data_IF_078221179232
#
_entry.id   IF_078221179232
#
_cell.length_a   1.000
_cell.length_b   1.000
_cell.length_c   1.000
_cell.angle_alpha   90.00
_cell.angle_beta   90.00
_cell.angle_gamma   90.00
#
_symmetry.space_group_name_H-M   'P 1'
#
loop_
_entity.id
_entity.type
_entity.pdbx_description
1 polymer ?
#
# COMPACT_ATOMS: atom_id res chain seq x y z
N UNK A 1 -25.24 -34.70 -17.58
CA UNK A 1 -26.27 -34.36 -16.93
C UNK A 1 -25.95 -32.98 -16.74
N UNK A 2 -27.30 -32.45 -17.04
CA UNK A 2 -27.60 -30.56 -16.94
C UNK A 2 -28.91 -30.77 -15.89
N UNK A 3 -28.28 -29.46 -14.59
CA UNK A 3 -29.67 -29.23 -13.82
C UNK A 3 -29.19 -27.38 -13.76
N UNK A 4 -30.34 -26.94 -14.99
CA UNK A 4 -30.36 -25.49 -14.59
C UNK A 4 -31.93 -24.99 -13.71
N UNK A 5 -31.83 -24.19 -12.90
CA UNK A 5 -32.52 -23.20 -12.02
C UNK A 5 -32.28 -21.86 -12.29
N UNK A 6 -32.49 -21.21 -12.29
CA UNK A 6 -33.90 -20.42 -12.56
C UNK A 6 -34.43 -20.12 -10.51
N UNK A 7 -34.57 -19.22 -10.42
CA UNK A 7 -35.43 -17.69 -10.72
C UNK A 7 -36.11 -16.80 -9.72
N UNK A 8 -36.66 -15.53 -9.57
CA UNK A 8 -37.48 -14.63 -8.89
C UNK A 8 -37.20 -14.46 -7.44
N UNK A 9 -37.59 -12.90 -7.38
CA UNK A 9 -38.94 -12.46 -7.00
C UNK A 9 -37.82 -10.76 -6.95
N UNK A 10 -38.78 -9.96 -7.99
CA UNK A 10 -39.17 -8.27 -7.79
C UNK A 10 -40.46 -7.91 -6.95
N UNK A 11 -40.95 -6.51 -6.56
CA UNK A 11 -41.63 -6.22 -6.11
C UNK A 11 -41.88 -6.32 -4.79
N UNK A 12 -42.11 -4.82 -3.95
CA UNK A 12 -43.54 -3.91 -4.57
C UNK A 12 -43.27 -2.54 -4.00
N UNK A 13 -43.51 -1.49 -4.78
CA UNK A 13 -43.71 -0.50 -4.04
C UNK A 13 -44.73 -0.31 -2.97
N UNK A 14 -44.36 0.71 -2.59
CA UNK A 14 -45.64 1.96 -1.70
C UNK A 14 -45.42 3.27 -1.47
N UNK A 15 -46.14 4.15 -2.10
CA UNK A 15 -45.70 5.00 -2.23
C UNK A 15 -46.95 6.36 -1.44
N UNK A 16 -46.93 6.99 -0.12
CA UNK A 16 -48.17 7.56 0.47
C UNK A 16 -47.57 8.98 0.97
N UNK A 17 -48.55 10.28 0.92
CA UNK A 17 -48.02 11.41 0.54
C UNK A 17 -49.05 11.98 0.93
N UNK A 18 -48.45 13.50 1.30
CA UNK A 18 -49.41 15.17 1.78
C UNK A 18 -49.41 15.42 3.33
N UNK A 19 -49.59 16.63 3.03
CA UNK A 19 -48.84 17.62 3.96
C UNK A 19 -49.80 18.37 5.00
N UNK A 20 -48.56 19.12 6.36
CA UNK A 20 -48.93 20.44 6.63
C UNK A 20 -48.64 21.81 6.06
N UNK A 21 -48.94 22.64 5.80
CA UNK A 21 -48.50 23.82 5.54
C UNK A 21 -49.30 24.08 7.19
N UNK A 22 -48.55 25.97 7.63
CA UNK A 22 -49.26 27.04 8.66
C UNK A 22 -47.55 27.23 9.86
N UNK A 23 -47.28 28.18 9.95
CA UNK A 23 -47.08 29.87 8.96
C UNK A 23 -46.55 30.52 9.78
N UNK A 24 -46.10 32.21 9.42
CA UNK A 24 -45.29 32.71 9.68
C UNK A 24 -44.99 33.24 10.88
N UNK A 25 -43.83 33.33 12.01
CA UNK A 25 -43.78 34.50 13.20
C UNK A 25 -42.45 35.08 12.03
N UNK A 26 -42.92 36.70 12.26
CA UNK A 26 -41.69 37.31 11.52
C UNK A 26 -40.67 37.22 12.59
N UNK A 27 -39.64 37.68 11.88
CA UNK A 27 -38.37 38.60 12.58
C UNK A 27 -37.37 39.24 11.71
N UNK A 28 -38.66 39.96 10.79
CA UNK A 28 -37.74 41.68 10.75
C UNK A 28 -36.49 42.10 11.24
N UNK A 29 -35.58 42.75 10.66
CA UNK A 29 -34.34 43.10 11.49
C UNK A 29 -33.19 42.46 12.14
N UNK A 30 -32.23 41.68 11.43
CA UNK A 30 -30.99 41.76 12.22
C UNK A 30 -30.39 41.08 10.76
N UNK A 31 -30.24 41.91 9.63
CA UNK A 31 -29.29 41.16 8.42
C UNK A 31 -28.59 42.50 7.94
N UNK A 32 -27.52 43.33 8.88
CA UNK A 32 -26.95 44.30 8.04
C UNK A 32 -25.39 44.27 8.76
N UNK A 33 -25.48 43.33 9.66
CA UNK A 33 -23.86 43.74 10.53
C UNK A 33 -23.26 42.83 10.78
N UNK A 34 -22.79 41.67 10.08
CA UNK A 34 -21.80 40.83 10.31
C UNK A 34 -20.94 40.59 8.82
N UNK A 35 -20.68 41.82 7.74
CA UNK A 35 -20.12 42.05 6.90
C UNK A 35 -18.89 42.54 7.54
N UNK A 36 -17.82 42.14 7.73
CA UNK A 36 -17.01 42.81 7.72
C UNK A 36 -16.03 42.42 9.35
N UNK A 37 -15.98 41.28 9.45
CA UNK A 37 -14.46 41.30 10.29
C UNK A 37 -13.81 40.37 9.60
N UNK A 38 -12.63 41.15 9.58
CA UNK A 38 -11.64 40.74 8.32
C UNK A 38 -10.67 39.58 8.81
N UNK A 39 -10.75 38.95 7.81
CA UNK A 39 -9.75 37.53 7.21
C UNK A 39 -8.45 37.67 7.61
N UNK A 40 -8.11 38.21 8.91
CA UNK A 40 -6.68 38.09 9.82
C UNK A 40 -6.31 36.97 10.71
N UNK A 41 -7.19 35.91 10.65
CA UNK A 41 -6.49 34.32 11.72
C UNK A 41 -5.97 33.82 10.68
N UNK A 42 -5.89 33.51 9.53
CA UNK A 42 -6.01 32.84 8.43
C UNK A 42 -4.18 32.33 8.24
N UNK A 43 -3.33 32.94 7.62
CA UNK A 43 -2.16 33.05 7.35
C UNK A 43 -0.91 31.67 8.08
N UNK A 44 -1.43 31.52 9.37
CA UNK A 44 -0.55 30.75 10.49
C UNK A 44 -1.14 29.03 10.17
N UNK A 45 -2.05 28.94 9.70
CA UNK A 45 -2.39 27.34 9.48
C UNK A 45 -2.58 26.90 7.97
N UNK A 46 -2.59 28.02 7.15
CA UNK A 46 -2.25 27.49 5.68
C UNK A 46 -0.90 27.72 5.24
N UNK A 47 0.10 28.06 6.11
CA UNK A 47 1.41 27.93 5.91
C UNK A 47 1.65 26.46 6.42
N UNK A 48 1.14 26.04 7.76
CA UNK A 48 1.28 24.79 8.49
C UNK A 48 1.23 23.74 7.38
N UNK A 49 -0.37 23.88 7.08
CA UNK A 49 -0.36 22.87 6.31
C UNK A 49 0.28 22.66 4.73
N UNK A 50 0.78 23.69 3.96
CA UNK A 50 1.77 23.62 3.23
C UNK A 50 2.98 23.38 3.42
N UNK A 51 3.67 23.37 4.87
CA UNK A 51 4.72 22.96 5.02
C UNK A 51 4.83 21.05 5.12
N UNK A 52 3.65 21.04 5.70
CA UNK A 52 3.45 19.89 6.14
C UNK A 52 3.23 18.42 4.69
N UNK A 53 2.28 19.30 3.95
CA UNK A 53 2.45 18.83 2.66
C UNK A 53 3.52 18.58 1.80
N UNK A 54 4.44 19.77 1.99
CA UNK A 54 5.31 19.80 1.28
C UNK A 54 6.78 18.82 2.01
N UNK A 55 6.27 18.47 3.56
CA UNK A 55 7.52 17.43 3.72
C UNK A 55 6.89 16.14 3.52
N UNK A 56 5.37 15.57 3.77
CA UNK A 56 4.95 14.29 3.22
C UNK A 56 5.62 14.10 1.65
N UNK A 57 5.72 15.20 1.11
CA UNK A 57 5.94 14.90 -0.77
C UNK A 57 7.76 14.28 -0.55
N UNK A 58 8.34 14.98 0.34
CA UNK A 58 9.65 14.86 0.02
C UNK A 58 10.05 13.30 0.59
N UNK A 59 9.41 12.90 1.43
CA UNK A 59 9.40 11.20 2.16
C UNK A 59 9.16 10.53 1.03
N UNK A 60 7.89 10.64 0.47
CA UNK A 60 7.47 9.65 -0.22
C UNK A 60 8.49 9.79 -1.37
N UNK A 61 9.43 11.13 -1.97
CA UNK A 61 10.02 11.00 -3.11
C UNK A 61 11.19 10.27 -2.68
N UNK A 62 11.71 10.32 -1.61
CA UNK A 62 13.00 9.85 -1.07
C UNK A 62 12.94 8.16 -0.90
N UNK A 63 11.71 7.77 -0.24
CA UNK A 63 11.50 6.38 -0.11
C UNK A 63 11.60 5.34 -1.83
N UNK A 64 10.46 6.46 -2.65
CA UNK A 64 10.56 6.34 -3.74
C UNK A 64 11.35 5.76 -4.61
N UNK A 65 12.77 6.80 -4.54
CA UNK A 65 14.22 6.96 -5.24
C UNK A 65 14.50 5.44 -4.76
N UNK A 66 14.60 5.50 -3.49
CA UNK A 66 15.04 4.86 -2.45
C UNK A 66 14.96 3.22 -3.17
N UNK A 67 13.68 2.97 -3.22
CA UNK A 67 12.96 1.61 -3.71
C UNK A 67 13.45 1.27 -5.43
N UNK A 68 13.45 2.20 -5.94
CA UNK A 68 13.96 2.65 -7.41
C UNK A 68 15.67 2.06 -8.01
N UNK A 69 16.25 2.43 -6.88
CA UNK A 69 17.55 2.21 -6.68
C UNK A 69 17.96 0.94 -6.31
N UNK A 70 17.13 0.44 -5.16
CA UNK A 70 17.48 -1.11 -4.81
C UNK A 70 16.54 -2.03 -6.20
N UNK A 71 16.03 -1.54 -7.09
CA UNK A 71 15.03 -2.10 -7.88
C UNK A 71 15.59 -2.18 -9.40
N UNK A 72 16.76 -1.35 -9.69
CA UNK A 72 17.46 -1.18 -10.63
C UNK A 72 18.67 -1.55 -9.90
N UNK A 73 19.14 -2.31 -8.82
CA UNK A 73 20.05 -3.23 -8.56
C UNK A 73 19.99 -4.79 -9.12
N UNK A 74 18.46 -4.80 -8.45
CA UNK A 74 18.06 -6.58 -8.72
C UNK A 74 18.28 -6.79 -9.83
N UNK A 75 17.36 -5.43 -11.04
CA UNK A 75 17.52 -5.97 -12.19
C UNK A 75 18.41 -6.01 -12.76
N UNK A 76 19.34 -5.36 -12.72
CA UNK A 76 20.91 -5.46 -13.20
C UNK A 76 21.56 -6.76 -12.59
N UNK A 77 21.53 -7.14 -11.79
CA UNK A 77 21.64 -8.42 -11.05
C UNK A 77 21.33 -9.33 -12.07
N UNK A 78 19.79 -9.72 -11.93
CA UNK A 78 19.00 -10.72 -13.08
C UNK A 78 19.23 -10.27 -14.37
N UNK A 79 19.70 -9.40 -15.12
CA UNK A 79 20.40 -9.04 -16.05
C UNK A 79 21.46 -9.97 -16.53
N UNK A 80 22.52 -10.11 -15.91
CA UNK A 80 23.49 -10.83 -15.46
C UNK A 80 23.55 -12.16 -15.54
N UNK A 81 22.52 -13.03 -14.59
CA UNK A 81 21.84 -14.33 -14.38
C UNK A 81 21.45 -14.87 -15.65
N UNK A 82 20.81 -13.67 -16.13
CA UNK A 82 20.16 -14.30 -17.55
C UNK A 82 21.26 -14.22 -18.28
N UNK A 83 22.11 -13.43 -18.71
CA UNK A 83 23.26 -13.86 -19.88
C UNK A 83 23.88 -15.09 -19.51
N UNK A 84 24.24 -15.57 -18.50
CA UNK A 84 25.18 -16.70 -17.80
C UNK A 84 24.11 -18.05 -18.24
N UNK A 85 22.45 -17.66 -18.43
CA UNK A 85 21.77 -19.06 -18.80
C UNK A 85 21.80 -19.59 -20.04
N UNK A 86 21.29 -21.22 -19.73
CA UNK A 86 20.93 -21.49 -21.36
C UNK A 86 20.06 -21.08 -22.12
N UNK A 87 20.28 -21.35 -23.71
CA UNK A 87 19.38 -20.61 -24.85
C UNK A 87 18.16 -20.67 -24.97
N UNK A 88 17.06 -21.49 -24.21
CA UNK A 88 15.72 -21.71 -24.00
C UNK A 88 14.86 -20.84 -23.07
N UNK A 89 15.59 -20.78 -21.99
CA UNK A 89 15.06 -19.74 -20.85
C UNK A 89 16.09 -18.59 -20.95
N UNK A 90 16.64 -17.79 -21.31
CA UNK A 90 17.41 -16.96 -21.48
C UNK A 90 16.35 -15.69 -22.69
N UNK A 91 15.88 -16.40 -23.32
CA UNK A 91 15.03 -15.33 -24.50
C UNK A 91 13.52 -14.78 -23.59
N UNK A 92 13.03 -15.80 -22.66
CA UNK A 92 11.47 -15.51 -21.84
C UNK A 92 12.45 -14.51 -21.03
N UNK A 93 12.98 -14.57 -19.82
CA UNK A 93 13.68 -13.82 -18.89
C UNK A 93 14.23 -12.76 -19.93
N UNK A 94 15.02 -12.45 -20.70
CA UNK A 94 14.89 -11.39 -21.29
C UNK A 94 14.02 -9.91 -21.89
N UNK A 95 12.97 -10.55 -22.48
CA UNK A 95 11.85 -9.98 -22.27
C UNK A 95 11.12 -9.62 -20.99
N UNK A 96 11.41 -10.45 -20.22
CA UNK A 96 10.62 -9.83 -18.57
C UNK A 96 11.53 -8.89 -18.20
N UNK A 97 12.94 -8.87 -18.15
CA UNK A 97 14.10 -7.95 -18.16
C UNK A 97 13.98 -6.39 -18.44
N UNK A 98 12.95 -6.35 -20.16
CA UNK A 98 13.13 -5.41 -21.23
C UNK A 98 11.73 -4.59 -20.37
N UNK A 99 10.82 -5.63 -19.91
CA UNK A 99 9.68 -4.77 -19.37
C UNK A 99 9.85 -4.40 -18.15
N UNK A 100 10.99 -4.93 -16.82
CA UNK A 100 10.69 -4.26 -15.77
C UNK A 100 11.95 -3.12 -15.67
N UNK A 101 12.90 -2.84 -16.53
CA UNK A 101 13.52 -1.81 -16.70
C UNK A 101 12.64 -0.83 -17.28
N UNK A 102 11.73 -0.65 -18.45
CA UNK A 102 10.74 -0.20 -19.09
C UNK A 102 9.66 0.13 -18.03
N UNK A 103 9.25 -0.47 -17.10
CA UNK A 103 8.18 0.18 -15.97
C UNK A 103 9.38 1.08 -15.23
N UNK A 104 10.49 0.49 -14.39
CA UNK A 104 11.39 1.40 -13.75
C UNK A 104 11.52 2.63 -14.44
N UNK A 105 11.85 2.73 -15.23
CA UNK A 105 11.93 4.14 -16.14
C UNK A 105 10.62 5.10 -16.43
N UNK A 106 9.47 4.38 -16.24
CA UNK A 106 8.34 5.12 -16.89
C UNK A 106 8.20 5.63 -14.95
N UNK A 107 8.70 5.28 -13.84
CA UNK A 107 8.57 5.22 -12.64
C UNK A 107 9.14 6.48 -12.14
N UNK A 108 10.56 6.66 -12.22
CA UNK A 108 11.24 7.42 -12.30
C UNK A 108 10.92 8.68 -12.69
N UNK A 109 10.51 8.85 -14.10
CA UNK A 109 9.97 10.17 -14.91
C UNK A 109 8.74 10.27 -14.58
N UNK A 110 7.91 9.96 -14.06
CA UNK A 110 6.89 10.14 -13.01
C UNK A 110 7.20 10.89 -11.81
N UNK A 111 7.76 10.31 -11.29
CA UNK A 111 8.54 11.01 -9.80
C UNK A 111 8.92 12.26 -10.00
N UNK A 112 9.90 12.50 -10.87
CA UNK A 112 10.11 14.07 -11.33
C UNK A 112 8.98 14.96 -11.41
N UNK A 113 7.60 14.39 -12.06
CA UNK A 113 6.53 15.35 -12.38
C UNK A 113 5.79 15.69 -10.80
N UNK A 114 5.81 14.87 -9.93
CA UNK A 114 5.25 15.17 -8.42
C UNK A 114 5.65 16.37 -7.41
N UNK A 115 6.63 17.32 -8.25
CA UNK A 115 7.28 18.34 -7.69
C UNK A 115 5.90 19.61 -7.96
N UNK A 116 5.55 19.22 -9.25
CA UNK A 116 4.79 20.18 -9.69
C UNK A 116 3.13 19.96 -9.67
N UNK A 117 3.03 19.31 -8.78
CA UNK A 117 1.57 18.55 -8.74
C UNK A 117 0.73 19.38 -7.43
N UNK A 118 -0.46 19.78 -7.92
CA UNK A 118 -1.40 19.77 -6.86
C UNK A 118 -1.66 18.73 -5.95
N UNK A 119 -2.03 19.43 -4.40
CA UNK A 119 -2.47 18.01 -3.80
C UNK A 119 -3.04 17.02 -4.04
N UNK A 120 -4.54 16.99 -4.69
CA UNK A 120 -5.28 15.95 -4.82
C UNK A 120 -4.42 14.93 -5.85
N UNK A 121 -3.67 15.84 -7.03
CA UNK A 121 -2.78 14.71 -7.87
C UNK A 121 -1.48 14.60 -7.24
N UNK A 122 -0.99 14.73 -6.22
CA UNK A 122 0.13 14.19 -5.41
C UNK A 122 -0.54 13.23 -4.76
N UNK A 123 -2.13 12.81 -4.22
CA UNK A 123 -2.46 12.04 -3.33
C UNK A 123 -2.66 10.57 -4.41
N UNK A 124 -3.26 11.03 -5.45
CA UNK A 124 -3.45 10.44 -6.35
C UNK A 124 -2.50 9.55 -7.06
N UNK A 125 -1.62 10.11 -7.44
CA UNK A 125 -0.40 10.18 -8.27
C UNK A 125 0.47 9.03 -7.44
N UNK A 126 0.40 9.54 -5.80
CA UNK A 126 1.42 8.56 -4.59
C UNK A 126 0.78 7.10 -4.70
N UNK A 127 -0.25 7.19 -4.40
CA UNK A 127 -1.20 5.97 -4.67
C UNK A 127 -0.98 5.16 -5.59
N UNK A 128 -0.95 5.25 -7.21
CA UNK A 128 -0.55 4.58 -8.17
C UNK A 128 0.49 4.30 -8.55
N UNK A 129 1.85 5.12 -8.22
CA UNK A 129 3.35 5.20 -7.96
C UNK A 129 3.16 3.80 -6.70
N UNK A 130 2.99 3.89 -6.04
CA UNK A 130 3.42 3.27 -4.89
C UNK A 130 2.71 1.31 -5.33
N UNK A 131 1.74 1.29 -6.00
CA UNK A 131 1.05 -0.26 -5.90
C UNK A 131 1.89 -0.30 -7.25
N UNK A 132 2.08 0.42 -8.50
CA UNK A 132 3.55 -0.30 -9.26
C UNK A 132 4.65 0.23 -8.79
N UNK A 133 5.23 0.60 -7.84
CA UNK A 133 6.27 -0.04 -7.03
C UNK A 133 6.40 -1.28 -6.71
N UNK A 134 5.15 -1.63 -5.65
CA UNK A 134 4.85 -2.92 -5.35
C UNK A 134 4.67 -4.10 -6.18
N UNK A 135 4.12 -3.70 -7.54
CA UNK A 135 4.15 -4.66 -8.39
C UNK A 135 5.54 -4.93 -8.86
N UNK A 136 6.06 -3.75 -9.13
CA UNK A 136 7.56 -4.14 -10.12
C UNK A 136 8.43 -4.96 -9.10
N UNK A 137 8.21 -4.81 -7.45
CA UNK A 137 9.22 -5.53 -6.83
C UNK A 137 8.75 -6.81 -6.89
N UNK A 138 7.51 -7.31 -7.21
CA UNK A 138 6.88 -8.61 -6.60
C UNK A 138 7.68 -9.32 -7.98
N UNK A 139 7.37 -8.93 -9.19
CA UNK A 139 7.64 -9.35 -10.46
C UNK A 139 9.36 -9.32 -10.21
N UNK A 140 10.09 -8.18 -9.92
CA UNK A 140 11.16 -8.40 -10.23
C UNK A 140 11.91 -10.43 -9.44
N UNK A 141 11.05 -9.86 -7.88
CA UNK A 141 11.56 -11.12 -7.26
C UNK A 141 11.34 -12.60 -7.74
N UNK A 142 10.24 -12.59 -8.79
CA UNK A 142 9.59 -13.61 -9.34
C UNK A 142 10.42 -14.20 -10.05
N UNK A 143 10.72 -13.03 -10.99
CA UNK A 143 11.54 -13.09 -12.31
C UNK A 143 12.96 -13.57 -11.70
N UNK A 144 13.45 -13.36 -10.53
CA UNK A 144 14.90 -13.17 -9.74
C UNK A 144 14.94 -15.02 -9.61
N UNK A 145 14.17 -15.59 -8.69
CA UNK A 145 13.36 -16.88 -8.33
C UNK A 145 13.61 -17.47 -9.45
N UNK A 146 13.06 -17.13 -10.72
CA UNK A 146 12.86 -18.34 -11.76
C UNK A 146 13.90 -18.31 -12.66
N UNK A 147 15.34 -17.21 -12.45
CA UNK A 147 15.99 -17.52 -13.20
C UNK A 147 17.10 -18.12 -12.51
N UNK A 148 17.21 -18.27 -11.57
CA UNK A 148 18.25 -19.81 -10.83
C UNK A 148 17.93 -20.85 -11.18
N UNK A 149 19.31 -21.54 -11.33
CA UNK A 149 19.30 -22.46 -11.94
C UNK A 149 19.41 -23.92 -11.37
N UNK A 150 19.13 -23.46 -9.81
CA UNK A 150 19.18 -24.91 -9.28
C UNK A 150 18.41 -24.78 -8.01
N UNK A 151 17.71 -26.23 -7.53
CA UNK A 151 16.98 -25.75 -6.54
C UNK A 151 17.98 -25.85 -5.13
N UNK A 152 18.95 -25.68 -5.47
CA UNK A 152 19.71 -25.28 -3.81
C UNK A 152 20.20 -23.93 -3.87
N UNK A 153 20.15 -22.91 -4.96
CA UNK A 153 19.57 -21.89 -4.76
C UNK A 153 18.42 -21.03 -4.49
N UNK A 154 17.19 -21.92 -5.00
CA UNK A 154 15.73 -21.52 -4.62
C UNK A 154 15.71 -21.63 -3.34
N UNK A 155 16.17 -22.57 -2.48
CA UNK A 155 16.41 -22.91 -1.59
C UNK A 155 16.96 -21.97 -0.54
N UNK A 156 18.04 -21.46 -0.84
CA UNK A 156 18.91 -20.37 0.16
C UNK A 156 18.52 -19.15 0.36
N UNK A 157 17.79 -18.88 -1.23
CA UNK A 157 17.38 -17.34 -1.24
C UNK A 157 15.89 -17.51 -0.40
N UNK A 158 15.08 -18.30 -1.41
CA UNK A 158 13.70 -18.88 0.31
C UNK A 158 13.99 -18.65 1.44
N UNK A 159 14.89 -19.21 2.33
CA UNK A 159 14.74 -19.56 3.19
C UNK A 159 15.16 -17.99 4.42
N UNK A 160 16.08 -17.62 3.14
CA UNK A 160 16.84 -16.13 3.75
C UNK A 160 15.55 -15.10 3.57
N UNK A 161 14.79 -15.20 2.58
CA UNK A 161 13.34 -14.04 2.65
C UNK A 161 12.53 -14.16 3.73
N UNK A 162 12.04 -15.92 3.76
CA UNK A 162 10.96 -16.08 5.02
C UNK A 162 11.38 -15.83 6.16
N UNK A 163 12.88 -16.08 6.59
CA UNK A 163 13.23 -15.03 7.85
C UNK A 163 13.36 -13.78 7.76
N UNK A 164 13.39 -12.97 7.07
CA UNK A 164 12.64 -11.92 6.70
C UNK A 164 11.99 -11.31 6.58
N UNK A 165 10.96 -12.01 6.00
CA UNK A 165 9.19 -11.89 6.27
C UNK A 165 8.76 -12.14 7.77
N UNK A 166 9.39 -13.45 8.26
CA UNK A 166 9.04 -13.79 9.96
C UNK A 166 9.14 -12.55 10.78
N UNK A 167 10.32 -11.81 10.56
CA UNK A 167 11.07 -10.57 11.59
C UNK A 167 10.26 -9.14 11.22
N UNK A 168 9.88 -9.08 10.25
CA UNK A 168 9.06 -8.46 9.84
C UNK A 168 7.53 -8.36 10.18
N UNK A 169 6.90 -10.00 10.14
CA UNK A 169 5.67 -9.87 10.66
C UNK A 169 5.68 -9.42 11.78
N UNK A 170 6.97 -9.81 12.18
CA UNK A 170 6.99 -9.92 14.33
C UNK A 170 6.62 -8.56 14.49
N UNK A 171 7.88 -7.44 13.73
CA UNK A 171 7.89 -5.59 14.10
C UNK A 171 6.36 -5.68 13.58
N UNK A 172 5.69 -5.31 12.84
CA UNK A 172 4.08 -5.39 12.32
C UNK A 172 3.58 -5.43 13.58
N UNK A 173 3.19 -6.65 14.20
CA UNK A 173 2.42 -7.31 15.44
C UNK A 173 2.72 -6.24 16.29
N UNK A 174 4.57 -6.07 17.00
CA UNK A 174 4.51 -5.30 17.88
C UNK A 174 4.17 -3.67 17.94
N UNK A 175 4.54 -3.31 16.60
CA UNK A 175 3.78 -1.79 16.05
C UNK A 175 2.19 -1.82 16.49
N UNK A 176 1.44 -2.93 15.95
CA UNK A 176 -0.27 -2.90 16.12
C UNK A 176 -0.50 -3.01 17.64
N UNK A 177 0.58 -3.33 18.49
CA UNK A 177 0.32 -4.10 20.09
C UNK A 177 0.67 -2.44 20.87
N UNK A 178 1.64 -1.35 20.11
CA UNK A 178 1.59 -0.04 20.43
C UNK A 178 0.66 0.83 20.15
N UNK A 179 0.17 0.45 19.17
CA UNK A 179 -1.22 1.23 18.47
C UNK A 179 -2.01 1.52 19.09
N UNK A 180 -2.32 0.99 20.24
CA UNK A 180 -4.03 1.66 20.74
C UNK A 180 -4.72 0.00 20.18
N UNK A 181 -5.67 0.22 21.21
CA UNK A 181 -6.83 -1.19 20.71
C UNK A 181 -7.67 -0.82 18.87
N UNK A 182 -8.04 0.26 18.73
CA UNK A 182 -8.51 0.82 17.11
C UNK A 182 -7.58 0.36 16.27
N UNK A 183 -6.07 0.91 15.83
CA UNK A 183 -5.60 0.14 14.85
C UNK A 183 -5.34 -1.33 15.05
N UNK A 184 -4.84 -1.59 16.50
CA UNK A 184 -5.51 -3.48 16.61
C UNK A 184 -6.34 -4.36 16.05
N UNK A 185 -7.48 -3.74 16.02
CA UNK A 185 -9.32 -4.10 15.81
C UNK A 185 -9.26 -4.24 14.37
N UNK A 186 -8.79 -3.24 13.45
CA UNK A 186 -8.86 -2.80 12.40
C UNK A 186 -7.98 -3.78 11.50
N UNK A 187 -6.91 -3.89 11.75
CA UNK A 187 -5.90 -4.53 11.23
C UNK A 187 -5.43 -5.96 12.06
N UNK A 188 -6.63 -6.72 13.01
CA UNK A 188 -6.16 -7.89 12.89
C UNK A 188 -6.96 -8.94 11.79
N UNK A 189 -7.33 -9.08 11.06
CA UNK A 189 -7.64 -9.36 10.21
C UNK A 189 -6.72 -9.71 8.98
N UNK A 190 -6.42 -8.67 8.97
CA UNK A 190 -5.01 -8.48 7.67
C UNK A 190 -3.73 -9.27 8.35
N UNK A 191 -3.59 -9.18 9.45
CA UNK A 191 -2.88 -10.04 10.27
C UNK A 191 -2.92 -11.41 10.21
N UNK A 192 -3.76 -11.82 10.70
CA UNK A 192 -4.37 -13.14 10.18
C UNK A 192 -4.50 -13.88 9.04
N UNK A 193 -4.88 -13.08 7.52
CA UNK A 193 -4.50 -13.27 6.30
C UNK A 193 -3.12 -13.26 6.27
N UNK A 194 -2.12 -12.62 6.82
CA UNK A 194 -0.52 -12.38 6.18
C UNK A 194 -0.22 -13.76 7.26
N UNK A 195 -0.68 -14.59 8.07
CA UNK A 195 0.10 -15.34 8.73
C UNK A 195 -0.63 -16.97 7.80
N UNK A 196 -1.59 -16.86 7.51
CA UNK A 196 -2.41 -17.64 6.82
C UNK A 196 -1.34 -17.88 4.95
N UNK A 197 -0.53 -17.06 4.95
CA UNK A 197 -0.40 -16.82 3.42
C UNK A 197 1.09 -17.24 3.36
N UNK A 198 1.63 -17.42 4.96
CA UNK A 198 2.58 -17.31 5.58
C UNK A 198 3.35 -18.70 5.75
N UNK A 199 1.90 -19.62 6.01
CA UNK A 199 2.06 -20.96 6.40
C UNK A 199 1.77 -21.64 5.24
N UNK A 200 1.11 -21.12 3.85
CA UNK A 200 0.55 -21.84 2.45
C UNK A 200 2.38 -21.73 2.30
N UNK A 201 2.69 -20.72 2.30
CA UNK A 201 4.42 -20.32 1.64
C UNK A 201 5.28 -21.54 2.44
N UNK A 202 4.68 -22.08 3.57
CA UNK A 202 6.01 -22.96 4.14
C UNK A 202 5.27 -24.37 3.80
N UNK A 203 4.29 -24.94 2.85
CA UNK A 203 3.88 -25.89 1.89
C UNK A 203 4.47 -25.91 1.24
N UNK A 204 4.63 -24.66 -0.02
CA UNK A 204 4.65 -24.85 -1.23
C UNK A 204 6.56 -25.20 -0.80
N UNK A 205 7.08 -24.57 -0.25
CA UNK A 205 8.83 -24.49 0.46
C UNK A 205 8.56 -26.34 0.70
N UNK A 206 8.50 -26.50 1.17
CA UNK A 206 8.31 -28.37 1.44
C UNK A 206 8.21 -29.04 0.43
N UNK A 207 7.05 -28.90 -0.57
CA UNK A 207 6.53 -29.52 -2.53
C UNK A 207 8.45 -29.38 -3.06
N UNK A 208 8.43 -27.88 -2.60
CA UNK A 208 9.58 -27.52 -3.69
C UNK A 208 11.08 -28.84 -2.90
N UNK A 209 10.91 -28.38 -1.84
CA UNK A 209 12.16 -29.29 -1.03
C UNK A 209 12.22 -30.60 -1.65
N UNK A 210 11.12 -31.60 -1.72
CA UNK A 210 10.50 -32.53 -2.21
C UNK A 210 10.12 -32.88 -3.49
N UNK A 211 10.38 -32.13 -3.98
CA UNK A 211 10.19 -32.22 -6.09
C UNK A 211 11.68 -32.93 -6.68
N UNK A 212 11.32 -33.69 -7.48
CA UNK A 212 12.10 -34.23 -8.36
C UNK A 212 12.82 -32.95 -9.04
N UNK A 213 13.68 -33.15 -9.93
CA UNK A 213 14.52 -32.38 -10.56
C UNK A 213 13.73 -32.02 -11.88
N UNK A 214 12.47 -32.76 -12.41
CA UNK A 214 11.50 -32.53 -13.42
C UNK A 214 10.70 -31.96 -13.10
N UNK A 215 10.21 -32.30 -11.76
CA UNK A 215 9.06 -31.38 -11.02
C UNK A 215 9.50 -30.46 -10.92
N UNK A 216 10.96 -29.61 -10.31
CA UNK A 216 11.24 -28.26 -9.78
C UNK A 216 11.13 -27.41 -10.73
N UNK A 217 10.92 -27.34 -12.14
CA UNK A 217 10.88 -26.33 -12.50
C UNK A 217 9.26 -25.78 -12.98
N UNK A 218 8.42 -26.58 -12.53
CA UNK A 218 6.95 -26.32 -12.70
C UNK A 218 6.60 -25.91 -11.68
N UNK A 219 7.21 -26.72 -9.87
CA UNK A 219 6.54 -26.20 -8.91
C UNK A 219 7.60 -24.59 -8.81
N UNK A 220 9.19 -24.52 -9.32
CA UNK A 220 9.54 -22.90 -9.31
C UNK A 220 8.79 -21.50 -9.08
N UNK A 221 7.83 -21.56 -10.41
CA UNK A 221 6.91 -20.72 -11.28
C UNK A 221 5.86 -20.45 -9.79
N UNK A 222 5.47 -21.20 -9.38
CA UNK A 222 4.54 -21.47 -7.84
C UNK A 222 4.89 -20.54 -7.28
N UNK A 223 5.71 -21.31 -6.93
CA UNK A 223 6.94 -20.99 -5.53
C UNK A 223 7.11 -18.99 -5.59
N UNK A 224 8.18 -19.14 -6.74
CA UNK A 224 8.32 -17.92 -6.47
C UNK A 224 6.75 -16.46 -6.88
N UNK A 225 6.10 -16.91 -7.32
CA UNK A 225 4.29 -16.36 -7.26
C UNK A 225 4.25 -16.52 -5.67
N UNK A 226 3.92 -17.49 -4.85
CA UNK A 226 3.59 -17.18 -3.45
C UNK A 226 4.48 -16.59 -2.81
N UNK A 227 6.28 -16.71 -2.92
CA UNK A 227 6.76 -16.06 -1.93
C UNK A 227 6.38 -14.33 -2.26
N UNK A 228 6.87 -13.71 -3.55
CA UNK A 228 6.44 -12.50 -4.13
C UNK A 228 5.54 -11.84 -3.75
N UNK A 229 4.06 -12.60 -3.32
CA UNK A 229 2.91 -12.45 -3.23
C UNK A 229 2.91 -12.25 -1.54
N UNK A 230 3.14 -13.00 -0.75
CA UNK A 230 3.63 -12.87 0.99
C UNK A 230 4.39 -11.63 1.02
N UNK A 231 5.34 -11.24 0.27
CA UNK A 231 6.22 -10.26 0.65
C UNK A 231 5.39 -9.05 0.20
N UNK A 232 4.56 -9.07 -1.41
CA UNK A 232 4.00 -7.67 -0.98
C UNK A 232 2.75 -7.64 -0.35
N UNK A 233 1.92 -8.71 0.41
CA UNK A 233 1.28 -8.41 1.22
C UNK A 233 1.39 -7.87 2.06
N UNK A 234 2.70 -7.79 2.97
CA UNK A 234 3.04 -7.79 4.22
C UNK A 234 3.59 -6.21 3.93
N UNK A 235 3.97 -5.96 3.07
CA UNK A 235 4.78 -4.36 2.46
C UNK A 235 3.44 -3.35 2.67
N UNK A 236 2.58 -4.13 2.22
CA UNK A 236 1.25 -3.57 2.20
C UNK A 236 0.05 -3.14 3.38
N UNK A 237 0.11 -4.09 4.14
CA UNK A 237 -0.44 -4.19 5.35
C UNK A 237 0.55 -2.85 6.36
N UNK A 238 1.72 -3.06 6.38
CA UNK A 238 3.04 -2.98 6.77
C UNK A 238 2.82 -1.31 6.86
N UNK A 239 2.66 -1.02 5.89
CA UNK A 239 2.25 0.98 5.24
C UNK A 239 1.12 1.49 5.54
N UNK A 240 0.09 0.70 5.75
CA UNK A 240 -1.16 1.09 6.03
C UNK A 240 -1.28 0.85 7.78
N UNK A 241 -1.02 -0.07 8.70
CA UNK A 241 -0.44 0.14 10.04
C UNK A 241 0.83 1.49 10.22
N UNK A 242 1.60 1.87 9.65
CA UNK A 242 2.59 3.07 10.13
C UNK A 242 1.48 4.21 9.57
N UNK A 243 0.90 4.22 7.70
CA UNK A 243 -0.08 5.49 8.34
C UNK A 243 -1.31 5.78 9.35
N UNK A 244 -1.81 4.42 9.88
CA UNK A 244 -2.72 4.91 11.22
C UNK A 244 -2.16 4.68 12.19
N UNK A 245 -0.73 4.60 12.59
CA UNK A 245 -0.40 5.01 13.67
C UNK A 245 0.10 6.57 13.35
N UNK A 246 0.98 7.48 12.32
CA UNK A 246 1.52 8.53 12.03
C UNK A 246 0.10 9.63 11.95
N UNK A 247 -1.18 9.14 11.62
CA UNK A 247 -2.26 9.70 12.31
C UNK A 247 -3.07 9.40 13.25
N UNK A 248 -3.10 8.67 14.02
CA UNK A 248 -3.13 8.78 15.90
C UNK A 248 -2.28 9.55 16.32
N UNK A 249 -0.82 9.48 16.39
CA UNK A 249 -0.11 10.44 16.90
C UNK A 249 -0.25 11.96 16.55
N UNK A 250 -0.97 12.45 15.33
CA UNK A 250 -1.21 13.68 15.46
C UNK A 250 -2.51 14.27 15.96
N UNK A 251 -3.67 13.37 16.12
CA UNK A 251 -4.48 13.56 16.78
C UNK A 251 -4.42 13.92 18.29
N UNK A 252 -3.52 12.94 19.00
CA UNK A 252 -2.84 13.01 19.85
C UNK A 252 -2.36 14.82 20.14
N UNK A 253 -1.49 14.81 19.54
CA UNK A 253 -0.69 16.10 19.99
C UNK A 253 -1.88 17.19 19.72
N UNK A 254 -2.56 17.06 18.72
CA UNK A 254 -3.65 18.22 18.74
C UNK A 254 -4.91 18.45 20.03
N UNK A 255 -4.93 17.15 20.66
CA UNK A 255 -6.28 17.00 21.92
C UNK A 255 -5.04 17.77 22.99
N UNK A 256 -3.96 17.34 23.26
CA UNK A 256 -2.83 18.06 24.34
C UNK A 256 -2.39 19.71 23.84
N UNK A 257 -2.72 20.20 22.73
CA UNK A 257 -2.64 21.11 22.62
C UNK A 257 -3.57 22.19 23.19
N UNK A 258 -4.85 21.73 22.78
CA UNK A 258 -5.98 22.11 22.89
C UNK A 258 -6.26 22.20 25.43
N UNK A 259 -5.86 21.14 25.45
CA UNK A 259 -5.88 21.11 26.92
C UNK A 259 -4.97 21.75 27.79
N UNK A 260 -4.05 22.71 26.78
CA UNK A 260 -2.79 24.02 27.16
C UNK A 260 -3.28 24.92 27.16
N UNK A 261 -4.63 25.76 26.29
CA UNK A 261 -5.09 26.66 26.06
C UNK A 261 -5.75 26.98 27.44
N UNK A 262 -5.45 26.85 28.61
CA UNK A 262 -6.77 27.31 29.27
C UNK A 262 -7.46 28.71 29.26
N UNK A 263 -8.70 28.27 29.34
CA UNK A 263 -9.73 29.36 29.08
C UNK A 263 -9.50 30.95 29.34
N UNK A 264 -9.05 31.65 28.24
CA UNK A 264 -9.57 33.23 28.56
C UNK A 264 -10.89 33.65 28.05
N UNK A 265 -11.98 32.41 28.20
CA UNK A 265 -13.50 32.89 28.11
C UNK A 265 -14.07 33.08 29.57
N UNK A 266 -13.95 34.10 30.69
CA UNK A 266 -14.86 34.54 31.25
C UNK A 266 -14.53 35.91 31.47
N UNK A 267 -15.24 36.79 30.19
CA UNK A 267 -15.12 38.22 30.51
C UNK A 267 -15.99 39.49 30.02
#
# INVERSE_FOLDING_TARGET
MPTLSSVLRRAALAALILPALALAACTEQQQEQTEQQPAQQQPAQQQEAQQQAGEERRQFRAEAESQLNDLDNQISDLEQQVEQAGQEGQQELQGTVQELRQERDQLQSEMSQLEGASESEFQDMRSDMSQRLNDLQMRTEQAEINAMQSKQEVQQYAQTRMQEIDRKMESLEQNMQNAGDDVRTEYQSQMEDLKQERQELDQQMQKLENASDQEFQDIQSEFASALAGVGQSLRQVSNDVESALQSAGQELQEEAQEVQQPGEQEG
#
